data_IF_628543094618
#
_entry.id   IF_628543094618
#
_cell.length_a   1.000
_cell.length_b   1.000
_cell.length_c   1.000
_cell.angle_alpha   90.00
_cell.angle_beta   90.00
_cell.angle_gamma   90.00
#
_symmetry.space_group_name_H-M   'P 1'
#
loop_
_entity.id
_entity.type
_entity.pdbx_description
1 polymer ?
#
# COMPACT_ATOMS: atom_id res chain seq x y z
N UNK A 1 -20.12 24.28 2.68
CA UNK A 1 -20.05 24.47 1.49
C UNK A 1 -19.12 23.61 1.09
N UNK A 2 -17.81 23.59 1.73
CA UNK A 2 -16.71 22.29 1.23
C UNK A 2 -17.03 20.53 1.55
N UNK A 3 -17.32 20.59 2.34
CA UNK A 3 -18.28 19.15 2.33
C UNK A 3 -18.91 18.64 1.49
N UNK A 4 -20.47 19.34 0.94
CA UNK A 4 -20.67 18.60 -0.38
C UNK A 4 -19.77 18.40 -1.61
N UNK A 5 -18.90 19.77 -1.82
CA UNK A 5 -17.83 19.20 -3.02
C UNK A 5 -17.25 17.90 -2.54
N UNK A 6 -16.83 17.83 -1.51
CA UNK A 6 -15.79 16.90 -1.52
C UNK A 6 -16.39 15.41 -1.44
N UNK A 7 -17.52 15.48 -1.23
CA UNK A 7 -18.48 14.15 -1.15
C UNK A 7 -18.82 13.59 -2.89
N UNK A 8 -18.42 15.09 -3.37
CA UNK A 8 -19.48 14.54 -4.85
C UNK A 8 -18.30 14.46 -5.71
N UNK A 9 -16.87 14.82 -5.50
CA UNK A 9 -15.67 14.24 -6.43
C UNK A 9 -15.26 12.86 -5.87
N UNK A 10 -15.43 12.38 -4.76
CA UNK A 10 -15.30 11.03 -4.01
C UNK A 10 -16.56 9.95 -4.66
N UNK A 11 -17.66 10.58 -5.07
CA UNK A 11 -18.43 9.77 -5.60
C UNK A 11 -17.92 9.75 -7.21
N UNK A 12 -17.40 10.44 -7.83
CA UNK A 12 -17.01 10.86 -8.98
C UNK A 12 -15.31 10.26 -9.39
N UNK A 13 -14.77 10.71 -8.55
CA UNK A 13 -13.57 9.56 -9.18
C UNK A 13 -13.77 8.33 -8.23
N UNK A 14 -13.58 7.75 -7.45
CA UNK A 14 -13.58 6.81 -6.47
C UNK A 14 -14.83 5.87 -6.46
N UNK A 15 -15.85 6.28 -7.06
CA UNK A 15 -17.11 5.60 -7.09
C UNK A 15 -17.54 5.21 -8.28
N UNK A 16 -16.54 5.12 -9.35
CA UNK A 16 -16.98 5.57 -10.70
C UNK A 16 -17.34 4.16 -11.22
N UNK A 17 -16.84 3.27 -11.05
CA UNK A 17 -17.20 2.24 -11.00
C UNK A 17 -18.04 1.33 -10.45
N UNK A 18 -18.59 1.68 -9.60
CA UNK A 18 -19.26 1.02 -8.95
C UNK A 18 -20.74 0.94 -9.18
N UNK A 19 -21.20 0.09 -10.04
CA UNK A 19 -22.87 -0.25 -10.44
C UNK A 19 -23.49 -0.47 -8.83
N UNK A 20 -23.78 0.56 -8.21
CA UNK A 20 -24.92 0.28 -7.12
C UNK A 20 -26.51 0.50 -7.89
N UNK A 21 -27.26 -0.38 -7.12
CA UNK A 21 -28.94 -0.18 -7.68
C UNK A 21 -29.41 1.48 -7.08
N UNK A 22 -30.35 1.65 -7.94
CA UNK A 22 -30.67 2.87 -7.75
C UNK A 22 -31.48 3.30 -6.34
N UNK A 23 -32.19 2.59 -6.11
CA UNK A 23 -33.16 2.65 -4.68
C UNK A 23 -31.73 2.98 -3.32
N UNK A 24 -30.92 2.34 -3.29
CA UNK A 24 -29.91 2.04 -2.34
C UNK A 24 -28.75 3.01 -2.35
N UNK A 25 -28.18 3.91 -3.73
CA UNK A 25 -27.16 4.22 -4.04
C UNK A 25 -26.85 5.77 -3.31
N UNK A 26 -28.08 6.41 -2.38
CA UNK A 26 -27.94 7.71 -1.39
C UNK A 26 -27.18 7.12 -0.53
N UNK A 27 -28.38 6.35 -0.03
CA UNK A 27 -27.65 5.54 1.56
C UNK A 27 -26.49 5.27 1.46
N UNK A 28 -25.91 4.46 -0.03
CA UNK A 28 -24.58 4.05 0.43
C UNK A 28 -23.49 4.17 0.11
N UNK A 29 -23.36 5.61 -0.69
CA UNK A 29 -22.78 6.67 -0.72
C UNK A 29 -22.16 7.57 0.47
N UNK A 30 -23.30 7.97 1.19
CA UNK A 30 -23.21 8.32 2.01
C UNK A 30 -22.13 7.32 3.10
N UNK A 31 -22.80 6.46 3.60
CA UNK A 31 -22.20 5.10 4.65
C UNK A 31 -20.46 4.94 3.80
N UNK A 32 -20.10 4.97 2.96
CA UNK A 32 -19.15 4.96 2.20
C UNK A 32 -18.24 6.02 2.32
N UNK A 33 -18.68 7.56 2.31
CA UNK A 33 -18.28 8.44 2.56
C UNK A 33 -17.94 8.59 3.69
N UNK A 34 -18.68 8.63 4.65
CA UNK A 34 -18.48 8.74 6.17
C UNK A 34 -17.44 8.06 6.59
N UNK A 35 -17.20 6.74 6.00
CA UNK A 35 -15.83 5.80 6.16
C UNK A 35 -14.69 5.71 5.37
N UNK A 36 -14.95 6.67 4.54
CA UNK A 36 -13.59 6.77 3.80
C UNK A 36 -12.58 6.76 3.82
N UNK A 37 -12.12 7.17 5.03
CA UNK A 37 -10.87 7.23 5.62
C UNK A 37 -10.26 5.45 6.64
N UNK A 38 -11.06 4.50 6.52
CA UNK A 38 -10.99 3.25 6.56
C UNK A 38 -10.47 2.18 5.50
N UNK A 39 -11.05 2.65 4.03
CA UNK A 39 -10.62 2.11 2.95
C UNK A 39 -8.91 2.12 2.79
N UNK A 40 -8.51 1.09 2.20
CA UNK A 40 -7.10 1.26 1.65
C UNK A 40 -7.36 2.42 0.29
N UNK A 41 -6.10 3.28 -0.14
CA UNK A 41 -5.67 4.26 -0.90
C UNK A 41 -4.48 3.91 -1.74
N UNK A 42 -4.38 4.38 -2.78
CA UNK A 42 -2.84 4.35 -3.69
C UNK A 42 -2.05 4.79 -3.19
N UNK A 43 -2.37 5.69 -1.86
CA UNK A 43 -1.48 6.66 -1.07
C UNK A 43 -1.31 6.48 -0.06
N UNK A 44 -2.17 5.11 0.79
CA UNK A 44 -2.09 5.00 1.94
C UNK A 44 -2.80 3.24 2.09
N UNK A 45 -1.70 2.44 2.30
CA UNK A 45 -1.75 0.85 2.40
C UNK A 45 -2.09 0.85 3.99
N UNK A 46 -3.15 -0.56 3.81
CA UNK A 46 -3.49 -1.16 5.09
C UNK A 46 -2.30 -1.54 5.94
N UNK A 47 -2.47 -0.80 6.90
CA UNK A 47 -1.20 -1.64 7.89
C UNK A 47 0.15 -0.60 8.14
N UNK A 48 0.04 0.75 7.99
CA UNK A 48 1.23 1.73 8.38
C UNK A 48 0.45 2.31 10.19
N UNK A 49 0.60 1.20 10.93
CA UNK A 49 0.22 1.51 12.01
C UNK A 49 1.68 2.12 13.14
N UNK A 50 1.96 3.43 13.22
CA UNK A 50 2.72 3.77 13.49
C UNK A 50 3.16 3.61 15.16
N UNK A 51 4.74 3.27 15.62
CA UNK A 51 4.33 2.47 16.68
C UNK A 51 4.13 1.30 16.89
N UNK A 52 4.07 0.36 16.25
CA UNK A 52 4.24 -0.82 16.19
C UNK A 52 5.70 -1.25 15.89
N UNK A 53 6.78 -0.49 15.59
CA UNK A 53 8.15 -1.41 14.94
C UNK A 53 8.24 -2.71 16.07
N UNK A 54 8.65 -3.61 14.95
CA UNK A 54 9.25 -5.10 16.08
C UNK A 54 10.63 -5.21 16.09
N UNK A 55 11.28 -5.40 17.39
CA UNK A 55 12.72 -5.58 17.90
C UNK A 55 12.61 -6.99 17.72
N UNK A 56 13.30 -6.86 16.42
CA UNK A 56 13.62 -8.77 16.10
C UNK A 56 15.24 -8.51 16.93
N UNK A 57 15.31 -9.39 18.27
CA UNK A 57 16.43 -10.00 18.35
C UNK A 57 16.88 -11.29 18.29
N UNK A 58 17.99 -11.70 18.27
CA UNK A 58 18.52 -13.01 17.76
C UNK A 58 18.53 -14.00 19.10
N UNK A 59 18.05 -14.90 19.62
CA UNK A 59 18.65 -15.46 20.87
C UNK A 59 19.69 -16.28 20.92
N UNK A 60 20.95 -15.39 20.09
CA UNK A 60 22.48 -16.22 20.18
C UNK A 60 23.09 -15.23 20.19
N UNK A 61 24.32 -15.69 20.66
CA UNK A 61 25.33 -14.58 20.67
C UNK A 61 25.77 -13.96 19.05
N UNK A 62 26.08 -12.91 19.12
CA UNK A 62 26.49 -12.26 17.61
C UNK A 62 27.34 -13.53 16.92
N UNK A 63 26.60 -13.49 16.07
CA UNK A 63 26.92 -14.80 14.76
C UNK A 63 28.07 -13.93 13.80
N UNK A 64 28.96 -14.19 13.32
CA UNK A 64 29.82 -13.68 12.57
C UNK A 64 28.59 -12.86 11.24
N UNK A 65 29.03 -11.50 10.97
CA UNK A 65 28.37 -11.07 10.31
C UNK A 65 27.53 -11.59 8.98
N UNK A 66 26.26 -11.89 8.80
CA UNK A 66 25.56 -12.62 8.10
C UNK A 66 25.88 -12.63 6.51
N UNK A 67 26.41 -13.95 6.14
CA UNK A 67 27.16 -14.15 4.70
C UNK A 67 26.87 -13.57 3.96
N UNK A 68 27.31 -11.98 3.24
CA UNK A 68 26.53 -11.27 2.22
C UNK A 68 26.48 -12.28 0.98
N UNK A 69 25.50 -12.41 0.11
CA UNK A 69 25.53 -12.73 -1.45
C UNK A 69 26.16 -14.28 -1.68
N UNK A 70 24.87 -15.26 -1.76
CA UNK A 70 23.94 -15.93 -2.91
C UNK A 70 23.73 -14.65 -4.09
N UNK A 71 24.10 -14.45 -5.03
CA UNK A 71 24.06 -13.59 -6.22
C UNK A 71 22.30 -13.91 -6.18
N UNK A 72 21.44 -12.94 -6.18
CA UNK A 72 20.18 -13.06 -6.79
C UNK A 72 19.92 -14.29 -7.80
N UNK A 73 18.78 -15.06 -7.95
CA UNK A 73 18.34 -15.96 -8.42
C UNK A 73 18.16 -15.53 -9.89
N UNK A 74 19.40 -15.96 -11.26
CA UNK A 74 18.31 -15.17 -12.66
C UNK A 74 16.84 -15.28 -12.46
N UNK A 75 16.12 -14.37 -12.62
CA UNK A 75 14.47 -14.13 -13.17
C UNK A 75 14.86 -14.16 -14.73
N UNK A 76 13.34 -14.59 -15.23
CA UNK A 76 13.50 -15.03 -16.54
C UNK A 76 12.97 -13.12 -17.18
N UNK A 77 13.04 -12.98 -18.16
CA UNK A 77 12.66 -11.69 -18.63
C UNK A 77 11.78 -10.99 -18.07
N UNK A 78 10.43 -11.97 -18.76
CA UNK A 78 9.20 -11.04 -18.02
C UNK A 78 9.00 -10.85 -16.65
N UNK A 79 9.54 -12.02 -16.18
CA UNK A 79 9.54 -11.90 -14.50
C UNK A 79 10.17 -10.84 -13.79
N UNK A 80 11.04 -10.36 -14.68
CA UNK A 80 11.86 -8.86 -13.99
C UNK A 80 11.35 -8.11 -14.44
N UNK A 81 10.40 -8.03 -15.30
CA UNK A 81 9.37 -6.51 -15.61
C UNK A 81 8.50 -6.38 -14.75
N UNK A 82 7.84 -7.22 -14.65
CA UNK A 82 6.87 -7.36 -13.81
C UNK A 82 7.26 -7.41 -12.02
N UNK A 83 8.40 -7.63 -11.49
CA UNK A 83 9.07 -7.43 -10.30
C UNK A 83 9.36 -6.22 -10.02
N UNK A 84 9.88 -5.80 -11.28
CA UNK A 84 10.68 -3.87 -11.88
C UNK A 84 9.07 -3.03 -11.25
N UNK A 85 8.15 -3.66 -11.69
CA UNK A 85 7.26 -2.41 -11.20
C UNK A 85 6.62 -2.69 -10.22
N UNK A 86 6.40 -4.25 -9.36
CA UNK A 86 6.18 -4.05 -7.86
C UNK A 86 6.89 -3.61 -6.74
N UNK A 87 8.50 -3.62 -7.47
CA UNK A 87 9.70 -2.97 -6.31
C UNK A 87 9.21 -1.86 -6.39
N UNK A 88 9.09 -1.11 -7.61
CA UNK A 88 9.05 0.43 -7.41
C UNK A 88 7.66 1.00 -6.45
N UNK A 89 6.43 0.17 -7.08
CA UNK A 89 5.50 0.80 -6.08
C UNK A 89 5.56 0.98 -4.63
N UNK A 90 5.94 -0.35 -4.14
CA UNK A 90 6.35 -0.32 -2.53
C UNK A 90 7.14 0.46 -1.98
N UNK A 91 8.12 0.51 -3.32
CA UNK A 91 9.60 1.77 -2.66
C UNK A 91 8.49 3.66 -2.60
N UNK A 92 7.46 3.49 -3.39
CA UNK A 92 6.93 4.49 -3.83
C UNK A 92 5.57 4.92 -2.37
N UNK A 93 5.19 3.73 -1.89
CA UNK A 93 4.44 3.73 -0.88
C UNK A 93 5.19 3.52 0.67
N UNK A 94 6.64 3.22 0.75
CA UNK A 94 7.74 3.45 1.73
C UNK A 94 7.86 2.13 2.52
N UNK A 95 7.02 0.71 1.87
CA UNK A 95 7.16 -0.45 2.89
C UNK A 95 8.61 -1.05 2.27
N UNK A 96 9.14 -0.45 1.08
CA UNK A 96 10.61 -0.95 0.86
C UNK A 96 11.42 0.24 0.82
N UNK A 97 12.74 0.60 1.43
CA UNK A 97 13.73 1.69 1.28
C UNK A 97 15.20 0.84 0.83
N UNK A 98 15.95 1.64 0.26
CA UNK A 98 17.30 1.20 -0.26
C UNK A 98 18.31 1.23 1.06
N UNK A 99 19.20 0.41 1.16
CA UNK A 99 20.07 -0.07 2.28
C UNK A 99 21.46 -0.34 1.72
N UNK A 100 22.14 0.74 2.47
CA UNK A 100 23.86 1.06 1.75
C UNK A 100 24.19 1.65 1.13
N UNK A 101 25.09 1.76 0.29
CA UNK A 101 25.99 2.65 -0.55
C UNK A 101 25.56 3.15 -1.36
N UNK A 102 25.11 4.27 -2.08
CA UNK A 102 24.73 4.49 -3.19
C UNK A 102 24.99 4.27 -4.68
#
# INVERSE_FOLDING_TARGET
MKRKAMKHLFISEQLKQAGFDQELTEKITDLLYKYKSTFETEKETRGTIIGHEVDIIPNVERLPPPLLRRTAYLASPRAKEGLEVLIKESIDLGDLRKLGHN
#
